data_IF_704358005168
#
_entry.id   IF_704358005168
#
_cell.length_a   1.000
_cell.length_b   1.000
_cell.length_c   1.000
_cell.angle_alpha   90.00
_cell.angle_beta   90.00
_cell.angle_gamma   90.00
#
_symmetry.space_group_name_H-M   'P 1'
#
loop_
_entity.id
_entity.type
_entity.pdbx_description
1 polymer ?
#
# COMPACT_ATOMS: atom_id res chain seq x y z
N UNK A 1 15.07 7.51 -27.29
CA UNK A 1 13.67 6.81 -26.70
C UNK A 1 13.94 6.83 -25.65
N UNK A 2 12.51 7.35 -25.17
CA UNK A 2 12.23 8.14 -23.64
C UNK A 2 11.96 6.47 -23.16
N UNK A 3 12.47 5.62 -21.97
CA UNK A 3 11.99 4.81 -21.18
C UNK A 3 11.04 4.23 -20.08
N UNK A 4 9.80 3.72 -21.12
CA UNK A 4 8.62 3.92 -20.40
C UNK A 4 8.11 2.51 -19.98
N UNK A 5 7.18 1.98 -18.74
CA UNK A 5 6.76 1.50 -18.77
C UNK A 5 4.93 1.06 -18.48
N UNK A 6 4.75 0.14 -18.97
CA UNK A 6 3.38 -0.42 -19.53
C UNK A 6 2.44 -1.15 -18.82
N UNK A 7 1.62 -0.33 -18.00
CA UNK A 7 1.16 -2.27 -17.47
C UNK A 7 -0.73 -1.75 -17.69
N UNK A 8 -1.25 -2.90 -17.90
CA UNK A 8 -2.56 -3.32 -17.62
C UNK A 8 -3.09 -3.36 -16.22
N UNK A 9 -4.26 -2.40 -15.78
CA UNK A 9 -4.94 -2.08 -15.07
C UNK A 9 -6.23 -2.19 -15.36
N UNK A 10 -7.11 -3.45 -14.84
CA UNK A 10 -8.23 -4.51 -15.08
C UNK A 10 -8.11 -4.27 -16.79
N UNK A 11 -9.32 -3.45 -17.56
CA UNK A 11 -8.67 -3.65 -19.01
C UNK A 11 -8.32 -2.38 -19.47
N UNK A 12 -7.43 -1.57 -18.72
CA UNK A 12 -7.18 -0.27 -19.48
C UNK A 12 -5.50 -0.03 -19.13
N UNK A 13 -4.86 0.24 -20.49
CA UNK A 13 -3.70 0.36 -20.33
C UNK A 13 -3.29 1.86 -19.64
N UNK A 14 -2.18 1.50 -19.40
CA UNK A 14 -1.43 2.76 -18.54
C UNK A 14 0.18 2.64 -19.30
N UNK A 15 0.60 3.82 -19.40
CA UNK A 15 2.11 3.80 -19.54
C UNK A 15 2.78 5.21 -18.71
N UNK A 16 3.76 4.79 -18.45
CA UNK A 16 4.42 5.56 -17.35
C UNK A 16 6.12 6.27 -17.66
N UNK A 17 6.17 7.18 -17.70
CA UNK A 17 7.89 7.53 -17.54
C UNK A 17 8.38 7.49 -16.73
N UNK A 18 9.66 6.25 -17.33
CA UNK A 18 10.61 5.78 -16.81
C UNK A 18 12.41 6.25 -16.49
N UNK A 19 12.64 7.10 -16.79
CA UNK A 19 13.86 7.49 -17.34
C UNK A 19 14.07 8.17 -16.28
N UNK A 20 15.47 7.52 -16.18
CA UNK A 20 16.13 7.40 -14.87
C UNK A 20 16.24 6.66 -14.02
N UNK A 21 14.74 5.31 -14.22
CA UNK A 21 14.82 4.22 -13.77
C UNK A 21 16.16 3.26 -13.30
N UNK A 22 16.31 2.68 -12.59
CA UNK A 22 18.07 1.89 -12.78
C UNK A 22 17.72 0.54 -13.55
N UNK A 23 18.54 -0.19 -13.86
CA UNK A 23 18.40 -1.14 -14.68
C UNK A 23 17.76 -2.43 -14.23
N UNK A 24 16.80 -3.05 -15.20
CA UNK A 24 15.93 -4.24 -15.12
C UNK A 24 16.53 -5.29 -14.96
N UNK A 25 16.48 -6.18 -13.75
CA UNK A 25 17.31 -7.72 -13.91
C UNK A 25 15.80 -8.59 -13.29
N UNK A 26 16.17 -9.89 -13.74
CA UNK A 26 15.40 -11.22 -12.71
C UNK A 26 16.07 -11.43 -12.13
N UNK A 27 15.14 -11.95 -10.76
CA UNK A 27 15.52 -12.39 -9.85
C UNK A 27 16.23 -13.74 -9.37
N UNK A 28 16.81 -14.64 -8.50
CA UNK A 28 17.18 -16.12 -8.41
C UNK A 28 15.80 -17.31 -8.83
N UNK A 29 16.47 -18.22 -8.55
CA UNK A 29 15.39 -19.28 -9.22
C UNK A 29 14.77 -19.58 -8.17
N UNK A 30 14.09 -19.04 -7.43
CA UNK A 30 13.48 -19.24 -5.99
C UNK A 30 12.07 -18.55 -5.61
N UNK A 31 11.22 -19.31 -4.83
CA UNK A 31 10.04 -18.91 -4.77
C UNK A 31 10.55 -18.14 -3.26
N UNK A 32 10.24 -17.15 -2.96
CA UNK A 32 10.07 -16.02 -1.67
C UNK A 32 9.36 -16.83 -0.44
N UNK A 33 8.30 -16.65 -0.41
CA UNK A 33 6.83 -17.19 -0.10
C UNK A 33 6.99 -18.38 0.28
N UNK A 34 7.13 -18.90 1.45
CA UNK A 34 6.89 -19.95 1.70
C UNK A 34 6.57 -20.45 3.46
N UNK A 35 5.99 -21.47 3.68
CA UNK A 35 6.19 -21.88 5.78
C UNK A 35 6.84 -20.74 6.21
N UNK A 36 7.91 -20.67 6.29
CA UNK A 36 9.20 -19.99 7.08
C UNK A 36 9.06 -18.69 6.74
N UNK A 37 8.57 -18.00 5.90
CA UNK A 37 8.88 -16.48 5.16
C UNK A 37 7.48 -15.57 4.72
N UNK A 38 6.50 -16.77 4.65
CA UNK A 38 4.97 -15.81 4.79
C UNK A 38 3.88 -16.54 5.96
N UNK A 39 3.93 -14.91 6.59
CA UNK A 39 2.78 -15.36 7.65
C UNK A 39 1.53 -15.99 7.08
N UNK A 40 0.99 -15.82 5.93
CA UNK A 40 0.09 -16.33 5.31
C UNK A 40 0.40 -17.48 4.48
N UNK A 41 1.19 -18.29 5.29
CA UNK A 41 1.61 -19.51 3.95
C UNK A 41 0.73 -20.19 4.73
N UNK A 42 -0.17 -20.39 5.77
CA UNK A 42 -1.20 -21.80 6.58
C UNK A 42 -3.24 -21.13 6.39
N UNK A 43 -2.80 -19.87 5.69
CA UNK A 43 -4.54 -19.36 5.39
C UNK A 43 -5.07 -20.06 4.39
N UNK A 44 -6.04 -20.29 4.51
CA UNK A 44 -7.03 -20.81 3.43
C UNK A 44 -7.07 -20.36 1.85
N UNK A 45 -6.74 -18.42 1.93
CA UNK A 45 -6.76 -18.00 0.83
C UNK A 45 -5.22 -17.85 0.44
N UNK A 46 -4.25 -18.60 0.81
CA UNK A 46 -2.84 -18.65 0.78
C UNK A 46 -2.79 -18.63 -1.23
N UNK A 47 -3.07 -19.42 -1.75
CA UNK A 47 -2.92 -19.74 -2.97
C UNK A 47 -3.42 -18.26 -3.73
N UNK A 48 -4.42 -17.50 -3.37
CA UNK A 48 -4.55 -16.15 -3.94
C UNK A 48 -3.94 -14.88 -3.48
N UNK A 49 -3.25 -15.26 -2.34
CA UNK A 49 -2.06 -14.42 -1.95
C UNK A 49 -2.98 -13.10 -0.95
N UNK A 50 -4.25 -12.90 -0.81
CA UNK A 50 -4.83 -12.24 -0.22
C UNK A 50 -6.58 -12.56 -0.22
N UNK A 51 -7.03 -11.98 1.00
CA UNK A 51 -8.89 -12.19 1.03
C UNK A 51 -9.24 -10.80 1.50
N UNK A 52 -10.64 -10.36 1.84
CA UNK A 52 -11.12 -9.00 2.35
C UNK A 52 -11.61 -10.07 2.79
N UNK A 53 -12.02 -9.40 4.34
CA UNK A 53 -12.93 -9.51 5.10
C UNK A 53 -13.51 -8.82 6.08
N UNK A 54 -14.96 -8.70 6.34
CA UNK A 54 -15.37 -7.80 7.11
C UNK A 54 -14.79 -7.89 8.65
N UNK A 55 -14.92 -6.07 8.90
CA UNK A 55 -13.39 -6.07 10.13
C UNK A 55 -14.39 -4.82 10.52
N UNK A 56 -15.05 -3.58 10.54
CA UNK A 56 -15.78 -2.71 11.12
C UNK A 56 -17.01 -2.14 11.24
N UNK A 57 -18.08 -2.49 12.00
CA UNK A 57 -19.38 -2.00 11.95
C UNK A 57 -19.20 -0.64 11.73
N UNK A 58 -20.53 -0.42 11.84
CA UNK A 58 -20.97 0.84 10.86
C UNK A 58 -20.40 2.43 11.68
N UNK A 59 -20.63 1.73 13.20
CA UNK A 59 -20.04 3.12 14.10
C UNK A 59 -18.77 3.01 14.01
N UNK A 60 -18.15 1.75 14.55
CA UNK A 60 -16.21 1.79 14.07
C UNK A 60 -15.90 2.50 13.38
N UNK A 61 -16.11 1.98 12.42
CA UNK A 61 -15.79 2.87 10.76
C UNK A 61 -15.87 4.11 10.83
N UNK A 62 -16.82 4.81 11.66
CA UNK A 62 -17.48 6.43 11.18
C UNK A 62 -16.49 6.59 12.43
N UNK A 63 -15.85 6.23 13.43
CA UNK A 63 -15.11 7.01 14.39
C UNK A 63 -13.11 6.42 13.66
N UNK A 64 -13.20 5.75 13.20
CA UNK A 64 -12.13 5.66 11.91
C UNK A 64 -11.89 6.48 11.48
N UNK A 65 -13.00 6.90 10.75
CA UNK A 65 -12.75 8.04 9.43
C UNK A 65 -12.85 9.23 10.25
N UNK A 66 -13.08 9.20 11.53
CA UNK A 66 -13.41 10.54 11.69
C UNK A 66 -12.15 10.85 12.52
N UNK A 67 -11.11 10.32 13.49
CA UNK A 67 -9.66 10.30 13.03
C UNK A 67 -9.01 10.01 12.21
N UNK A 68 -9.15 9.77 11.28
CA UNK A 68 -8.12 9.63 10.08
C UNK A 68 -8.74 11.09 9.56
N UNK A 69 -9.92 11.60 9.26
CA UNK A 69 -10.11 13.22 9.02
C UNK A 69 -9.57 14.16 10.10
N UNK A 70 -9.57 13.76 11.64
CA UNK A 70 -9.47 14.84 12.63
C UNK A 70 -6.98 14.76 12.35
N UNK A 71 -6.79 13.85 12.18
CA UNK A 71 -4.80 13.73 12.08
C UNK A 71 -4.50 14.43 10.59
N UNK A 72 -5.37 13.85 9.66
CA UNK A 72 -4.89 14.69 8.45
C UNK A 72 -5.54 16.57 8.17
N UNK A 73 -6.23 16.99 9.04
CA UNK A 73 -6.57 18.50 9.48
C UNK A 73 -5.82 18.87 10.27
N UNK A 74 -5.07 18.32 11.24
CA UNK A 74 -4.30 18.99 11.64
C UNK A 74 -2.87 19.03 11.18
N UNK A 75 -2.31 18.06 10.45
CA UNK A 75 -1.44 18.12 9.74
C UNK A 75 -1.46 19.00 8.79
N UNK A 76 -2.65 19.31 8.07
CA UNK A 76 -2.72 20.41 6.83
C UNK A 76 -2.54 21.95 8.08
N UNK A 77 -3.50 22.17 9.28
CA UNK A 77 -3.56 23.12 9.78
C UNK A 77 -1.61 23.61 10.21
N UNK A 78 -1.12 22.60 10.82
CA UNK A 78 0.36 22.38 11.32
C UNK A 78 1.21 23.29 10.25
N UNK A 79 0.46 23.00 8.72
CA UNK A 79 1.30 23.66 7.79
C UNK A 79 1.28 24.92 7.20
N UNK A 80 0.08 25.53 8.22
CA UNK A 80 -0.65 26.88 7.97
C UNK A 80 -1.80 27.03 6.66
N UNK A 81 -2.36 25.66 6.36
CA UNK A 81 -3.41 25.04 5.14
C UNK A 81 -4.56 25.71 6.31
N UNK A 82 -5.33 26.09 5.32
CA UNK A 82 -6.62 26.87 6.47
C UNK A 82 -7.72 25.24 5.76
N UNK A 83 -8.21 25.24 6.84
CA UNK A 83 -8.85 23.66 6.77
C UNK A 83 -10.87 24.34 7.15
N UNK A 84 -11.24 25.55 6.87
CA UNK A 84 -12.65 25.79 6.72
C UNK A 84 -13.38 24.63 5.97
N UNK A 85 -14.60 23.92 6.41
CA UNK A 85 -15.13 23.05 6.05
C UNK A 85 -14.34 21.55 5.53
N UNK A 86 -13.14 21.47 5.89
CA UNK A 86 -12.37 20.23 5.38
C UNK A 86 -13.34 18.85 5.16
N UNK A 87 -13.18 18.64 4.25
CA UNK A 87 -13.70 16.84 3.83
C UNK A 87 -12.57 16.28 3.22
N UNK A 88 -11.79 14.90 3.68
CA UNK A 88 -10.85 14.46 3.92
C UNK A 88 -11.22 13.82 2.41
N UNK A 89 -12.41 13.69 1.36
CA UNK A 89 -12.52 12.90 0.26
C UNK A 89 -12.22 13.99 -1.20
N UNK A 90 -12.49 15.20 -0.66
CA UNK A 90 -11.83 16.70 -0.91
C UNK A 90 -10.33 17.20 -0.95
N UNK A 91 -9.97 16.32 0.00
CA UNK A 91 -8.52 16.67 0.19
C UNK A 91 -7.47 17.26 -0.73
N UNK A 92 -7.73 17.34 -1.99
CA UNK A 92 -6.83 17.78 -2.91
C UNK A 92 -7.37 19.37 -3.72
N UNK A 93 -8.43 19.47 -2.82
CA UNK A 93 -9.07 21.14 -2.68
C UNK A 93 -8.38 21.94 -2.02
N UNK A 94 -7.79 21.76 -1.04
CA UNK A 94 -6.93 22.50 0.28
C UNK A 94 -5.66 22.91 -0.20
N UNK A 95 -4.80 22.09 -1.15
CA UNK A 95 -3.81 22.39 -1.25
C UNK A 95 -3.26 23.30 -2.51
N UNK A 96 -2.32 24.39 -2.05
CA UNK A 96 -2.26 25.28 -2.97
C UNK A 96 -1.04 24.69 -4.44
N UNK A 97 -0.18 23.56 -4.04
CA UNK A 97 0.67 22.75 -4.99
C UNK A 97 1.35 21.36 -4.86
N UNK A 98 1.91 21.23 -5.23
CA UNK A 98 2.11 19.81 -5.38
C UNK A 98 3.60 19.23 -4.50
N UNK A 99 4.30 20.87 -4.04
CA UNK A 99 5.01 20.84 -2.59
C UNK A 99 4.63 20.56 -1.30
N UNK A 100 3.46 21.22 -1.12
CA UNK A 100 1.83 20.76 0.03
C UNK A 100 1.72 19.76 -0.15
N UNK A 101 1.28 18.90 -1.06
CA UNK A 101 1.16 17.56 -1.04
C UNK A 101 2.42 16.60 -0.58
N UNK A 102 3.07 16.89 -0.83
CA UNK A 102 4.25 15.81 -0.76
C UNK A 102 4.68 16.66 0.79
N UNK A 103 4.70 17.40 1.45
CA UNK A 103 4.87 17.48 2.90
C UNK A 103 4.34 16.76 3.53
N UNK A 104 2.85 16.86 3.40
CA UNK A 104 1.63 16.25 3.87
C UNK A 104 1.79 15.00 3.92
N UNK A 105 2.34 14.03 2.89
CA UNK A 105 2.06 12.89 2.39
C UNK A 105 3.41 12.49 3.08
N UNK A 106 4.72 12.92 3.37
CA UNK A 106 5.79 12.83 4.17
C UNK A 106 4.87 12.10 5.75
N UNK A 107 4.49 13.02 6.22
CA UNK A 107 4.09 13.13 7.46
C UNK A 107 3.02 11.63 7.48
N UNK A 108 2.25 11.87 7.01
CA UNK A 108 1.03 11.01 6.61
C UNK A 108 1.48 9.50 6.76
N UNK A 109 3.10 8.88 6.17
CA UNK A 109 3.36 7.72 6.09
C UNK A 109 4.56 7.28 7.32
N UNK A 110 4.57 8.59 8.18
CA UNK A 110 5.37 7.89 9.34
C UNK A 110 4.75 8.52 10.73
N UNK A 111 3.23 7.81 10.92
CA UNK A 111 2.33 8.02 11.85
C UNK A 111 2.80 6.88 12.79
N UNK A 112 2.24 7.09 14.16
CA UNK A 112 2.14 5.90 14.92
C UNK A 112 1.22 6.03 15.77
N UNK A 113 0.74 5.07 17.10
CA UNK A 113 -0.81 5.14 17.15
C UNK A 113 -0.92 6.61 17.91
N UNK A 114 0.17 7.10 18.47
CA UNK A 114 0.27 8.25 19.59
C UNK A 114 -0.44 9.44 18.54
N UNK A 115 -0.46 9.17 17.10
CA UNK A 115 -0.95 10.36 16.17
C UNK A 115 -2.70 10.44 16.07
N UNK A 116 -3.27 9.22 16.58
CA UNK A 116 -5.06 9.46 16.49
C UNK A 116 -5.47 9.40 17.95
N UNK A 117 -6.91 9.55 17.53
CA UNK A 117 -7.72 9.53 18.64
C UNK A 117 -8.16 8.60 18.39
N UNK A 118 -8.26 7.36 18.20
CA UNK A 118 -8.83 6.19 18.16
C UNK A 118 -7.54 4.99 18.95
N UNK A 119 -8.10 4.06 19.46
CA UNK A 119 -7.12 3.04 19.69
C UNK A 119 -7.14 1.61 19.04
N UNK A 120 -5.30 1.60 18.36
CA UNK A 120 -4.68 1.18 17.28
C UNK A 120 -4.94 -0.14 18.04
N UNK A 121 -5.11 -0.54 19.24
CA UNK A 121 -4.46 -2.01 19.65
C UNK A 121 -5.96 -2.70 19.32
N UNK A 122 -7.08 -2.29 19.65
CA UNK A 122 -8.71 -2.75 19.54
C UNK A 122 -8.67 -2.95 18.03
N UNK A 123 -8.39 -2.56 17.06
CA UNK A 123 -7.57 -2.95 15.29
C UNK A 123 -6.65 -3.92 15.72
N UNK A 124 -5.74 -4.26 16.42
CA UNK A 124 -4.67 -5.14 15.74
C UNK A 124 -5.68 -6.24 16.70
N UNK A 125 -6.57 -6.40 17.87
CA UNK A 125 -7.16 -7.51 18.75
C UNK A 125 -7.43 -8.32 17.07
N UNK A 126 -8.44 -7.50 16.42
CA UNK A 126 -10.00 -7.78 15.70
C UNK A 126 -8.74 -8.05 14.22
N UNK A 127 -7.57 -7.77 14.01
CA UNK A 127 -7.02 -8.22 12.64
C UNK A 127 -6.32 -9.39 13.06
N UNK A 128 -6.11 -9.71 14.16
CA UNK A 128 -5.14 -10.87 15.30
C UNK A 128 -6.72 -12.09 15.14
N UNK A 129 -7.62 -11.61 15.28
CA UNK A 129 -8.95 -12.67 15.55
C UNK A 129 -9.03 -13.08 13.97
N UNK A 130 -8.91 -12.35 12.85
CA UNK A 130 -9.09 -12.73 11.41
C UNK A 130 -8.02 -13.61 10.72
N UNK A 131 -6.91 -13.30 11.57
CA UNK A 131 -5.82 -14.46 10.72
C UNK A 131 -5.40 -15.64 11.26
N UNK A 132 -5.73 -15.54 12.73
CA UNK A 132 -5.91 -16.78 13.70
C UNK A 132 -4.77 -16.44 14.29
N UNK A 133 -4.01 -16.04 14.40
CA UNK A 133 -3.03 -15.40 15.28
C UNK A 133 -2.73 -14.22 16.20
N UNK A 134 -2.08 -13.87 17.18
CA UNK A 134 -1.14 -12.22 17.79
C UNK A 134 -0.73 -11.99 16.84
N UNK A 135 -1.44 -10.21 16.57
CA UNK A 135 -0.12 -9.73 15.82
C UNK A 135 0.06 -8.44 16.64
N UNK A 136 1.43 -7.92 16.33
CA UNK A 136 2.39 -6.69 16.82
C UNK A 136 2.65 -5.70 15.47
N UNK A 137 2.98 -4.30 15.66
CA UNK A 137 3.30 -3.42 15.39
C UNK A 137 4.78 -3.28 15.63
N UNK A 138 5.53 -4.28 16.52
CA UNK A 138 7.11 -4.27 16.29
C UNK A 138 7.45 -4.88 15.91
N UNK A 139 8.29 -4.31 14.69
CA UNK A 139 9.25 -5.59 14.37
C UNK A 139 10.41 -6.40 14.91
N UNK A 140 10.09 -7.77 15.39
CA UNK A 140 10.66 -8.80 15.74
C UNK A 140 12.58 -8.75 15.28
N UNK A 141 12.76 -8.31 14.53
CA UNK A 141 14.34 -8.23 14.44
C UNK A 141 15.24 -7.14 14.17
N UNK A 142 14.58 -5.85 15.23
CA UNK A 142 14.98 -4.67 15.25
C UNK A 142 14.54 -4.07 16.32
N UNK A 143 12.74 -4.58 17.01
CA UNK A 143 12.40 -4.03 18.18
C UNK A 143 11.55 -2.67 17.78
N UNK A 144 11.54 -2.24 16.58
CA UNK A 144 11.39 -0.92 16.42
C UNK A 144 9.95 -0.95 15.96
N UNK A 145 8.88 -0.33 16.17
CA UNK A 145 7.21 0.38 15.94
C UNK A 145 7.29 0.59 14.76
N UNK A 146 6.67 -0.09 14.21
CA UNK A 146 6.00 0.14 12.70
C UNK A 146 5.40 1.88 12.39
N UNK A 147 5.49 2.47 11.49
CA UNK A 147 4.48 3.45 11.27
C UNK A 147 3.31 2.47 10.61
N UNK A 148 2.23 3.26 10.76
CA UNK A 148 1.04 3.87 10.14
C UNK A 148 1.20 4.25 8.99
N UNK A 149 0.70 4.07 8.41
CA UNK A 149 0.17 5.14 7.00
C UNK A 149 -1.05 5.25 6.43
N UNK A 150 -1.54 6.34 6.63
CA UNK A 150 -2.69 6.82 5.31
C UNK A 150 -1.93 7.34 3.98
N UNK A 151 -2.45 6.58 3.14
CA UNK A 151 -2.29 6.46 1.85
C UNK A 151 -3.44 7.69 1.14
N UNK A 152 -2.73 8.88 0.77
CA UNK A 152 -3.40 9.43 0.05
C UNK A 152 -3.07 9.73 -1.29
N UNK A 153 -4.28 9.63 -2.28
CA UNK A 153 -4.04 10.13 -3.75
C UNK A 153 -4.75 10.68 -4.54
N UNK A 154 -4.82 11.66 -5.01
CA UNK A 154 -5.39 13.03 -5.75
C UNK A 154 -5.91 12.16 -6.76
N UNK A 155 -6.64 12.92 -7.58
CA UNK A 155 -7.76 12.46 -8.65
C UNK A 155 -6.95 13.00 -9.62
N UNK A 156 -6.77 12.20 -10.45
CA UNK A 156 -6.21 11.82 -12.04
C UNK A 156 -4.33 12.46 -11.08
N UNK A 157 -3.70 11.77 -10.12
CA UNK A 157 -2.46 11.92 -10.16
C UNK A 157 -1.41 11.46 -10.18
N UNK A 158 -0.22 11.46 -9.48
CA UNK A 158 0.43 10.29 -9.88
C UNK A 158 1.07 9.93 -8.45
N UNK A 159 -0.02 10.15 -7.53
CA UNK A 159 0.28 9.89 -6.21
C UNK A 159 0.40 7.93 -6.30
N UNK A 160 0.78 7.57 -6.43
CA UNK A 160 0.79 5.76 -6.37
C UNK A 160 2.20 5.56 -6.54
N UNK A 161 2.76 4.26 -6.33
CA UNK A 161 3.62 3.48 -6.41
C UNK A 161 3.46 2.58 -7.39
N UNK A 162 4.86 2.39 -8.12
CA UNK A 162 4.48 1.18 -8.93
C UNK A 162 4.17 -0.33 -8.10
N UNK A 163 3.75 -0.86 -9.21
CA UNK A 163 3.94 -2.93 -8.96
C UNK A 163 5.50 -2.87 -7.89
N UNK A 164 4.86 -3.46 -7.46
CA UNK A 164 6.16 -4.32 -5.86
C UNK A 164 5.63 -4.82 -5.30
N UNK A 165 6.74 -5.72 -4.59
CA UNK A 165 6.16 -6.81 -3.49
C UNK A 165 7.22 -5.90 -2.12
N UNK A 166 6.38 -6.06 -0.73
CA UNK A 166 7.00 -5.21 -0.10
C UNK A 166 8.29 -6.20 0.68
N UNK A 167 8.46 -7.23 0.46
CA UNK A 167 9.66 -8.02 0.91
C UNK A 167 11.21 -7.49 -0.18
N UNK A 168 10.71 -7.21 -1.05
CA UNK A 168 11.71 -7.05 -1.80
C UNK A 168 13.18 -6.12 -1.59
N UNK A 169 12.51 -4.95 -1.18
CA UNK A 169 13.44 -4.27 -0.20
C UNK A 169 14.48 -4.42 0.67
N UNK A 170 14.00 -5.37 1.52
CA UNK A 170 15.02 -6.14 2.51
C UNK A 170 15.64 -7.17 1.92
N UNK A 171 15.33 -7.84 1.23
CA UNK A 171 15.67 -8.82 0.65
C UNK A 171 16.84 -8.58 -0.32
N UNK A 172 16.92 -8.01 -1.54
CA UNK A 172 17.54 -7.26 -2.14
C UNK A 172 18.86 -7.07 -1.81
N UNK A 173 18.55 -5.51 -0.27
CA UNK A 173 19.49 -5.50 0.18
C UNK A 173 20.41 -6.19 0.68
N UNK A 174 19.48 -7.07 2.04
CA UNK A 174 19.97 -7.63 3.24
C UNK A 174 19.75 -9.83 3.15
N UNK A 175 19.72 -9.68 2.07
CA UNK A 175 19.32 -11.10 1.90
C UNK A 175 18.38 -11.51 3.04
N UNK A 176 17.37 -10.73 3.47
CA UNK A 176 16.40 -10.14 4.59
C UNK A 176 14.89 -10.49 4.54
N UNK A 177 14.16 -11.86 4.58
CA UNK A 177 12.93 -11.86 4.57
C UNK A 177 11.99 -11.38 5.84
N UNK A 178 11.86 -9.91 5.98
CA UNK A 178 10.96 -9.85 7.11
C UNK A 178 9.33 -10.37 6.73
N UNK A 179 8.99 -11.14 7.87
CA UNK A 179 8.09 -11.54 8.23
C UNK A 179 6.42 -11.41 8.36
N UNK A 180 6.08 -10.56 7.69
CA UNK A 180 4.94 -9.48 7.95
C UNK A 180 3.73 -9.93 7.36
N UNK A 181 2.12 -9.34 7.56
CA UNK A 181 1.34 -9.27 6.85
C UNK A 181 1.07 -7.69 6.41
N UNK A 182 0.25 -7.16 5.37
CA UNK A 182 -0.24 -6.36 4.88
C UNK A 182 -1.94 -6.15 5.17
N UNK A 183 -2.35 -5.04 5.67
CA UNK A 183 -3.69 -4.74 6.04
C UNK A 183 -3.57 -3.68 5.38
N UNK A 184 -4.80 -3.04 4.26
CA UNK A 184 -5.48 -2.12 3.71
C UNK A 184 -6.88 -2.13 3.62
N UNK A 185 -7.27 -0.34 4.29
CA UNK A 185 -8.49 -0.23 4.79
C UNK A 185 -8.89 0.83 4.14
N UNK A 186 -9.91 0.62 3.09
CA UNK A 186 -10.48 1.99 2.30
C UNK A 186 -10.97 3.02 3.43
N UNK A 187 -11.00 4.18 2.81
CA UNK A 187 -10.95 5.35 4.36
C UNK A 187 -12.40 6.06 3.49
N UNK A 188 -11.77 6.59 2.05
CA UNK A 188 -12.74 7.47 1.89
C UNK A 188 -11.98 7.45 0.16
N UNK A 189 -13.24 7.64 -1.41
CA UNK A 189 -12.62 7.55 -2.27
C UNK A 189 -12.45 6.45 -2.91
N UNK A 190 -12.66 5.13 -2.24
CA UNK A 190 -12.30 3.98 -2.96
C UNK A 190 -13.16 3.86 -3.63
N UNK A 191 -12.90 3.34 -4.89
CA UNK A 191 -13.99 2.81 -5.99
C UNK A 191 -13.13 1.82 -6.94
N UNK A 192 -13.90 1.03 -7.88
CA UNK A 192 -13.14 0.09 -8.96
C UNK A 192 -12.43 1.42 -9.91
N UNK A 193 -12.23 2.45 -9.51
CA UNK A 193 -11.83 3.25 -10.60
C UNK A 193 -10.03 3.78 -10.01
N UNK A 194 -9.84 3.29 -8.33
CA UNK A 194 -9.44 4.34 -7.12
C UNK A 194 -8.85 2.78 -6.53
N UNK A 195 -9.26 1.80 -6.41
CA UNK A 195 -8.82 0.67 -5.18
C UNK A 195 -7.48 0.35 -5.68
N UNK A 196 -7.02 -0.23 -4.78
CA UNK A 196 -5.51 -1.05 -4.47
C UNK A 196 -5.49 -2.27 -5.82
N UNK A 197 -4.57 -2.09 -7.04
CA UNK A 197 -4.56 -3.23 -7.75
C UNK A 197 -3.39 -4.39 -7.04
N UNK A 198 -4.01 -5.62 -7.25
CA UNK A 198 -2.96 -7.19 -6.95
C UNK A 198 -3.28 -7.57 -7.99
N UNK A 199 -1.85 -8.90 -8.32
CA UNK A 199 -1.87 -9.33 -9.08
C UNK A 199 -2.27 -11.35 -8.18
N UNK A 200 -3.22 -11.67 -8.04
CA UNK A 200 -3.71 -13.12 -8.01
C UNK A 200 -2.47 -13.91 -7.15
N UNK A 201 -2.00 -14.79 -6.65
CA UNK A 201 -1.15 -15.60 -6.40
C UNK A 201 0.48 -15.30 -7.41
N UNK A 202 0.96 -14.09 -7.56
CA UNK A 202 2.38 -13.72 -8.05
C UNK A 202 3.28 -13.54 -7.10
N UNK A 203 2.77 -14.10 -5.29
CA UNK A 203 3.65 -14.63 -4.41
C UNK A 203 4.13 -15.74 -4.60
N UNK A 204 3.42 -16.55 -5.16
CA UNK A 204 3.66 -17.69 -5.54
C UNK A 204 4.82 -18.37 -6.91
N UNK A 205 4.96 -16.98 -7.66
CA UNK A 205 6.41 -16.50 -8.46
C UNK A 205 7.59 -17.24 -8.23
N UNK A 206 8.48 -17.60 -8.59
CA UNK A 206 10.40 -17.64 -8.18
C UNK A 206 10.78 -16.45 -8.97
N UNK A 207 11.20 -15.85 -8.23
CA UNK A 207 11.77 -14.53 -8.28
C UNK A 207 12.56 -14.54 -10.29
N UNK A 208 13.27 -15.15 -10.70
CA UNK A 208 13.63 -15.55 -11.95
C UNK A 208 12.40 -15.20 -13.16
N UNK A 209 11.21 -15.32 -12.56
CA UNK A 209 9.99 -14.93 -13.66
C UNK A 209 9.79 -13.38 -13.53
N UNK A 210 10.19 -12.73 -12.14
CA UNK A 210 9.90 -11.21 -11.83
C UNK A 210 10.78 -10.52 -12.44
N UNK A 211 10.61 -9.31 -13.23
CA UNK A 211 11.66 -8.47 -13.98
C UNK A 211 11.64 -6.91 -12.84
N UNK A 212 12.19 -6.91 -12.01
CA UNK A 212 12.09 -5.42 -11.70
C UNK A 212 13.89 -4.63 -11.42
N UNK A 213 13.78 -3.79 -10.41
CA UNK A 213 15.15 -3.03 -10.32
C UNK A 213 15.08 -3.71 -8.89
N UNK A 214 16.51 -2.98 -8.99
CA UNK A 214 17.07 -3.66 -7.62
C UNK A 214 17.77 -2.61 -6.46
N UNK A 215 17.70 -1.68 -7.28
CA UNK A 215 18.21 -0.07 -6.48
C UNK A 215 16.98 0.92 -6.33
N UNK A 216 15.95 0.11 -5.75
CA UNK A 216 14.57 1.30 -5.73
C UNK A 216 14.03 1.89 -6.70
N UNK A 217 13.28 2.52 -7.39
CA UNK A 217 12.70 3.41 -9.08
C UNK A 217 13.04 4.65 -9.39
N UNK A 218 12.57 4.83 -10.20
CA UNK A 218 12.01 6.37 -10.95
C UNK A 218 10.64 6.02 -11.92
N UNK A 219 9.78 6.59 -11.50
CA UNK A 219 8.81 6.56 -11.97
C UNK A 219 8.00 7.84 -12.21
N UNK A 220 7.51 8.32 -13.30
CA UNK A 220 7.29 9.91 -13.50
C UNK A 220 7.81 11.52 -12.98
N UNK A 221 9.11 11.09 -12.91
CA UNK A 221 10.20 11.67 -12.05
C UNK A 221 10.21 11.84 -10.70
N UNK A 222 9.65 10.70 -10.14
CA UNK A 222 9.71 10.03 -9.07
C UNK A 222 10.44 9.26 -8.35
N UNK A 223 11.15 9.42 -7.27
CA UNK A 223 12.31 8.26 -6.93
C UNK A 223 11.16 7.70 -5.55
N UNK A 224 11.42 6.24 -5.51
CA UNK A 224 11.20 5.21 -5.22
C UNK A 224 12.11 4.29 -4.20
N UNK A 225 12.18 4.07 -2.69
CA UNK A 225 12.16 3.09 -2.59
C UNK A 225 12.23 1.48 -2.40
N UNK A 226 10.76 1.33 -3.54
CA UNK A 226 10.12 0.01 -3.42
C UNK A 226 10.91 -0.57 -4.76
N UNK A 227 11.16 -1.74 -4.91
CA UNK A 227 12.11 -2.21 -6.23
C UNK A 227 10.76 -2.28 -7.19
N UNK A 228 10.64 -1.22 -8.19
CA UNK A 228 9.56 -1.68 -9.36
C UNK A 228 9.62 -2.75 -10.36
N UNK A 229 8.97 -3.53 -10.17
CA UNK A 229 8.54 -4.61 -11.01
C UNK A 229 7.77 -4.27 -12.15
N UNK A 230 8.24 -4.51 -13.28
CA UNK A 230 8.13 -4.08 -15.14
C UNK A 230 7.42 -5.29 -15.28
N UNK A 231 7.56 -6.22 -14.72
CA UNK A 231 6.74 -8.35 -15.81
C UNK A 231 7.34 -8.98 -14.61
N UNK A 232 6.06 -9.83 -14.67
CA UNK A 232 6.14 -11.46 -13.85
C UNK A 232 5.98 -12.11 -14.75
N UNK A 233 6.56 -13.37 -15.16
CA UNK A 233 6.11 -14.25 -16.20
C UNK A 233 5.47 -14.33 -17.62
N UNK A 234 6.09 -13.19 -17.90
CA UNK A 234 5.39 -12.44 -19.41
C UNK A 234 4.37 -11.52 -19.44
N UNK A 235 3.63 -11.09 -17.53
CA UNK A 235 2.88 -10.47 -17.81
C UNK A 235 3.18 -9.00 -17.28
N UNK A 236 1.94 -7.68 -17.18
CA UNK A 236 2.17 -6.98 -16.58
C UNK A 236 1.08 -6.26 -16.65
N UNK A 237 -0.05 -7.36 -15.82
CA UNK A 237 -1.86 -7.07 -15.94
C UNK A 237 -1.57 -7.62 -13.99
N UNK A 238 -2.55 -6.42 -13.39
CA UNK A 238 -2.99 -6.03 -12.02
C UNK A 238 -4.68 -5.83 -12.16
N UNK A 239 -5.90 -6.64 -11.12
CA UNK A 239 -6.36 -6.29 -11.33
C UNK A 239 -6.95 -5.33 -9.75
N UNK A 240 -8.14 -4.75 -9.80
CA UNK A 240 -8.07 -4.11 -8.32
C UNK A 240 -9.63 -4.99 -8.02
N UNK A 241 -9.77 -4.76 -7.15
CA UNK A 241 -10.75 -5.06 -6.04
C UNK A 241 -11.77 -4.92 -5.86
N UNK A 242 -13.01 -5.12 -5.30
CA UNK A 242 -13.89 -4.16 -5.06
C UNK A 242 -14.03 -4.46 -2.88
N UNK A 243 -13.45 -3.48 -2.83
CA UNK A 243 -12.98 -3.64 -1.24
C UNK A 243 -13.96 -2.36 -0.57
N UNK A 244 -15.52 -2.64 0.00
CA UNK A 244 -15.94 -1.63 0.87
C UNK A 244 -15.67 -1.47 1.65
N UNK A 245 -16.44 -0.18 2.50
CA UNK A 245 -16.50 0.58 3.79
C UNK A 245 -16.48 -0.25 4.90
N UNK A 246 -15.67 -0.19 5.65
CA UNK A 246 -15.80 -1.39 6.70
C UNK A 246 -14.94 -2.49 6.30
N UNK A 247 -14.75 -3.61 5.24
CA UNK A 247 -14.29 -4.29 5.45
C UNK A 247 -12.09 -4.08 5.13
N UNK A 248 -11.56 -5.05 5.48
CA UNK A 248 -10.06 -4.86 5.44
C UNK A 248 -10.02 -6.06 4.38
N UNK A 249 -8.66 -5.39 3.21
CA UNK A 249 -7.79 -6.33 2.41
C UNK A 249 -6.58 -6.70 3.34
N UNK A 250 -6.85 -8.41 3.74
CA UNK A 250 -5.34 -8.58 4.10
C UNK A 250 -4.39 -9.45 3.18
N UNK A 251 -3.35 -9.41 3.08
CA UNK A 251 -2.38 -9.88 1.53
C UNK A 251 -1.41 -9.92 2.50
N UNK A 252 -0.52 -11.00 1.77
CA UNK A 252 0.83 -11.38 1.73
C UNK A 252 1.77 -10.16 1.35
N UNK A 253 3.17 -10.17 2.38
CA UNK A 253 3.89 -9.29 2.06
C UNK A 253 4.93 -9.39 0.30
N UNK A 254 4.45 -10.56 0.31
CA UNK A 254 5.26 -11.33 -1.30
C UNK A 254 3.98 -10.88 -2.51
N UNK A 255 2.68 -10.59 -2.13
CA UNK A 255 1.90 -10.15 -3.08
C UNK A 255 2.54 -8.96 -4.49
N UNK A 256 2.39 -9.00 -5.09
CA UNK A 256 2.67 -8.36 -6.41
C UNK A 256 1.36 -7.17 -6.06
N UNK A 257 1.72 -5.95 -5.72
CA UNK A 257 1.04 -4.79 -5.57
C UNK A 257 1.40 -3.55 -6.00
N UNK A 258 0.23 -2.50 -6.29
CA UNK A 258 0.77 -0.98 -6.85
C UNK A 258 -0.20 -0.16 -7.66
N UNK A 259 0.24 0.64 -8.24
CA UNK A 259 -0.13 1.26 -9.23
C UNK A 259 -1.57 1.40 -9.26
N UNK A 260 -1.81 1.82 -7.41
CA UNK A 260 -2.87 2.43 -7.44
C UNK A 260 -3.64 3.79 -8.04
N UNK A 261 -3.57 4.04 -9.06
CA UNK A 261 -3.68 5.03 -9.55
C UNK A 261 -5.65 5.54 -9.72
N UNK A 262 -5.66 6.77 -9.07
CA UNK A 262 -7.05 7.28 -9.16
C UNK A 262 -7.58 7.93 -10.31
N UNK A 263 -8.02 7.49 -11.25
CA UNK A 263 -8.66 7.56 -12.24
C UNK A 263 -10.18 8.25 -11.98
N UNK A 264 -10.32 9.36 -10.79
CA UNK A 264 -11.75 9.66 -10.60
C UNK A 264 -11.42 11.17 -10.84
N UNK A 265 -12.26 11.54 -11.06
CA UNK A 265 -12.16 13.19 -11.42
C UNK A 265 -12.12 14.41 -10.19
N UNK A 266 -13.27 13.86 -9.20
CA UNK A 266 -13.23 14.63 -7.85
C UNK A 266 -13.30 13.89 -6.42
N UNK A 267 -12.37 13.12 -6.49
CA UNK A 267 -12.26 12.17 -5.04
C UNK A 267 -10.88 11.92 -4.72
N UNK A 268 -10.06 13.01 -3.99
CA UNK A 268 -9.39 11.94 -3.04
C UNK A 268 -9.68 10.69 -2.94
N UNK A 269 -8.76 9.73 -3.03
CA UNK A 269 -8.41 8.34 -2.46
C UNK A 269 -7.97 8.17 -1.38
N UNK A 270 -8.29 7.53 0.14
CA UNK A 270 -7.23 7.71 1.09
C UNK A 270 -8.01 5.95 1.42
N UNK A 271 -6.86 5.32 2.48
CA UNK A 271 -6.61 4.17 2.68
C UNK A 271 -5.44 4.03 4.21
N UNK A 272 -5.93 3.18 4.76
CA UNK A 272 -5.05 3.28 5.85
C UNK A 272 -4.30 1.82 5.82
N UNK A 273 -3.09 1.88 6.20
CA UNK A 273 -2.42 0.64 5.93
C UNK A 273 -1.40 0.44 6.69
N UNK A 274 -1.38 -0.51 7.30
CA UNK A 274 -0.21 -1.07 8.56
C UNK A 274 0.23 -2.10 7.70
N UNK A 275 1.99 -2.88 8.23
CA UNK A 275 2.58 -4.00 8.99
C UNK A 275 2.41 -4.31 9.86
N UNK A 276 1.93 -5.65 9.63
CA UNK A 276 1.74 -6.31 11.28
C UNK A 276 2.52 -7.53 11.12
N UNK A 277 3.49 -7.99 12.17
CA UNK A 277 4.08 -9.39 12.81
C UNK A 277 3.51 -9.96 13.40
N UNK A 278 3.67 -11.17 13.20
CA UNK A 278 3.25 -12.55 14.65
C UNK A 278 4.15 -11.83 15.83
N UNK A 279 3.45 -11.87 16.60
CA UNK A 279 3.64 -11.95 18.14
C UNK A 279 4.72 -13.17 18.60
#
# INVERSE_FOLDING_TARGET
>A
MHKKFKFKIDDKQFSFNAEGSPPLKYGIQERLSNERTDLTFGQEWYEKGFKIFPFLGKTEFNSLYSGISNCVRSILSEKGIEVTNFQLNKYHRFLPDNNSHYEVVNKTRDLFSSDFDFNTAVFYKKLSELVGFELTDINPNNEKKMHIIIRINRPRSNDFNPPHKDIHESFDRDKNVYKFINFWIPICGVSLKSSLPLVSGSHLLPEDKILRTFEGGVIQKKKYNVRNIVSWDGRNDLRREDIRYGNVLIFSSHLIHGCAINDQDEETRVALEFRLFKK
#
